data_IF_889478524030
#
_entry.id   IF_889478524030
#
_cell.length_a   1.000
_cell.length_b   1.000
_cell.length_c   1.000
_cell.angle_alpha   90.00
_cell.angle_beta   90.00
_cell.angle_gamma   90.00
#
_symmetry.space_group_name_H-M   'P 1'
#
loop_
_entity.id
_entity.type
_entity.pdbx_description
1 polymer ?
#
# COMPACT_ATOMS: atom_id res chain seq x y z
N UNK A 1 27.13 -33.00 37.05
CA UNK A 1 25.79 -32.29 36.60
C UNK A 1 26.19 -31.39 35.44
N UNK A 2 26.32 -31.37 33.79
CA UNK A 2 27.11 -31.07 32.93
C UNK A 2 25.99 -29.85 32.69
N UNK A 3 26.59 -28.52 32.73
CA UNK A 3 25.98 -27.16 32.11
C UNK A 3 25.99 -27.15 31.33
N UNK A 4 26.63 -27.33 30.05
CA UNK A 4 26.61 -27.22 28.91
C UNK A 4 25.57 -28.01 28.04
N UNK A 5 25.25 -28.98 28.65
CA UNK A 5 23.81 -29.62 28.29
C UNK A 5 22.38 -29.30 28.12
N UNK A 6 22.45 -28.40 29.97
CA UNK A 6 21.08 -27.42 30.14
C UNK A 6 21.16 -26.67 28.90
N UNK A 7 22.41 -25.53 28.77
CA UNK A 7 22.56 -24.60 28.11
C UNK A 7 21.99 -24.34 26.14
N UNK A 8 22.67 -25.85 25.91
CA UNK A 8 21.58 -26.09 24.47
C UNK A 8 20.10 -26.77 24.03
N UNK A 9 20.14 -27.00 25.26
CA UNK A 9 18.58 -27.60 25.60
C UNK A 9 17.88 -26.28 25.88
N UNK A 10 17.78 -25.41 25.97
CA UNK A 10 17.30 -23.90 26.29
C UNK A 10 17.57 -23.06 25.15
N UNK A 11 18.36 -23.56 24.22
CA UNK A 11 18.59 -22.55 23.27
C UNK A 11 18.09 -23.32 22.09
N UNK A 12 17.41 -24.24 22.09
CA UNK A 12 16.66 -25.34 20.74
C UNK A 12 15.61 -24.95 21.24
N UNK A 13 15.14 -24.41 22.97
CA UNK A 13 13.33 -24.78 22.74
C UNK A 13 13.04 -23.67 22.31
N UNK A 14 14.15 -22.22 22.28
CA UNK A 14 14.16 -21.24 22.20
C UNK A 14 13.71 -21.00 20.49
N UNK A 15 14.96 -21.59 19.90
CA UNK A 15 14.10 -21.78 18.36
C UNK A 15 13.31 -22.34 17.83
N UNK A 16 12.67 -23.43 18.27
CA UNK A 16 11.93 -24.04 18.19
C UNK A 16 10.39 -23.09 18.48
N UNK A 17 10.38 -22.78 19.45
CA UNK A 17 8.92 -21.47 19.95
C UNK A 17 9.39 -20.73 18.65
N UNK A 18 9.95 -19.78 18.56
CA UNK A 18 10.32 -18.74 17.99
C UNK A 18 9.87 -19.24 16.46
N UNK A 19 10.44 -20.50 16.03
CA UNK A 19 10.02 -20.98 14.74
C UNK A 19 8.33 -21.02 14.45
N UNK A 20 7.55 -21.70 16.04
CA UNK A 20 6.36 -22.24 15.23
C UNK A 20 5.51 -20.54 16.01
N UNK A 21 6.12 -19.98 16.34
CA UNK A 21 5.32 -18.35 16.87
C UNK A 21 5.21 -17.49 15.71
N UNK A 22 6.45 -17.57 14.64
CA UNK A 22 6.63 -17.06 13.55
C UNK A 22 5.42 -17.67 12.43
N UNK A 23 5.75 -18.91 12.35
CA UNK A 23 4.99 -20.03 11.32
C UNK A 23 2.79 -19.73 11.62
N UNK A 24 3.27 -19.18 12.54
CA UNK A 24 1.64 -19.03 13.15
C UNK A 24 1.29 -17.74 12.80
N UNK A 25 1.99 -16.62 12.96
CA UNK A 25 1.93 -15.50 12.88
C UNK A 25 2.09 -14.63 11.57
N UNK A 26 2.86 -15.60 10.41
CA UNK A 26 2.77 -15.40 9.63
C UNK A 26 1.66 -16.25 8.44
N UNK A 27 1.06 -17.11 9.03
CA UNK A 27 -0.46 -17.40 7.96
C UNK A 27 -1.54 -16.24 8.46
N UNK A 28 -1.78 -16.03 9.76
CA UNK A 28 -2.67 -14.77 10.20
C UNK A 28 -1.87 -13.57 9.65
N UNK A 29 -0.76 -13.35 9.36
CA UNK A 29 -0.77 -11.97 8.69
C UNK A 29 -0.56 -12.02 6.98
N UNK A 30 -0.05 -13.16 6.44
CA UNK A 30 -0.72 -13.16 4.59
C UNK A 30 -2.06 -13.37 4.21
N UNK A 31 -2.65 -13.27 5.71
CA UNK A 31 -4.22 -13.35 4.95
C UNK A 31 -4.63 -11.56 5.37
N UNK A 32 -4.22 -10.69 6.37
CA UNK A 32 -4.02 -9.40 6.34
C UNK A 32 -4.58 -8.54 5.24
N UNK A 33 -5.97 -7.82 4.91
CA UNK A 33 -6.48 -7.09 4.36
C UNK A 33 -5.20 -5.85 3.52
N UNK A 34 -4.62 -5.47 4.37
CA UNK A 34 -3.61 -4.54 4.32
C UNK A 34 -2.39 -4.78 2.93
N UNK A 35 -1.96 -6.29 3.26
CA UNK A 35 -1.06 -6.78 2.24
C UNK A 35 -1.90 -6.22 0.44
N UNK A 36 -3.02 -6.34 0.75
CA UNK A 36 -4.24 -6.88 -0.62
C UNK A 36 -4.82 -5.50 -1.03
N UNK A 37 -4.09 -4.27 -0.55
CA UNK A 37 -4.11 -2.99 -0.66
C UNK A 37 -3.24 -2.21 -2.02
N UNK A 38 -2.97 -2.60 -2.91
CA UNK A 38 -1.90 -1.94 -3.68
C UNK A 38 -2.19 -0.62 -4.28
N UNK A 39 -1.65 0.30 -4.22
CA UNK A 39 -1.53 1.51 -4.84
C UNK A 39 -2.89 1.95 -6.24
N UNK A 40 -2.64 0.83 -7.31
CA UNK A 40 -3.62 0.68 -8.10
C UNK A 40 -4.95 0.87 -8.16
N UNK A 41 -5.22 -0.05 -6.84
CA UNK A 41 -6.42 -0.27 -5.85
C UNK A 41 -6.88 1.14 -5.40
N UNK A 42 -6.47 2.12 -4.74
CA UNK A 42 -6.43 2.88 -4.27
C UNK A 42 -6.73 4.52 -5.32
N UNK A 43 -5.90 4.13 -6.58
CA UNK A 43 -5.89 5.09 -7.50
C UNK A 43 -7.03 5.10 -7.99
N UNK A 44 -7.81 3.93 -8.31
CA UNK A 44 -9.12 4.56 -8.69
C UNK A 44 -10.06 5.86 -8.02
N UNK A 45 -9.85 5.85 -6.69
CA UNK A 45 -10.32 6.95 -5.79
C UNK A 45 -9.23 7.81 -6.10
N UNK A 46 -8.14 7.79 -6.08
CA UNK A 46 -7.53 8.74 -6.05
C UNK A 46 -6.90 9.98 -7.19
N UNK A 47 -7.62 9.37 -8.26
CA UNK A 47 -7.42 10.25 -9.69
C UNK A 47 -8.58 10.85 -9.07
N UNK A 48 -9.95 10.97 -8.72
CA UNK A 48 -10.94 11.30 -8.96
C UNK A 48 -10.77 12.90 -9.03
N UNK A 49 -11.01 13.61 -10.25
CA UNK A 49 -10.55 15.25 -9.63
C UNK A 49 -11.75 15.51 -8.95
N UNK A 50 -12.91 15.31 -8.77
CA UNK A 50 -13.81 15.69 -7.54
C UNK A 50 -12.90 15.59 -6.32
N UNK A 51 -11.91 14.72 -6.13
CA UNK A 51 -11.60 14.10 -4.72
C UNK A 51 -10.10 14.96 -4.21
N UNK A 52 -9.88 15.72 -5.71
CA UNK A 52 -8.29 16.36 -6.40
C UNK A 52 -9.01 17.69 -4.92
N UNK A 53 -10.23 18.20 -5.59
CA UNK A 53 -10.36 19.24 -5.19
C UNK A 53 -10.72 19.56 -3.72
N UNK A 54 -10.88 18.54 -2.84
CA UNK A 54 -10.98 18.59 -1.66
C UNK A 54 -10.05 18.35 -0.66
N UNK A 55 -9.25 18.99 -1.49
CA UNK A 55 -7.70 18.79 -0.69
C UNK A 55 -8.01 20.49 -0.37
N UNK A 56 -8.55 21.03 -0.99
CA UNK A 56 -8.93 22.87 -0.17
C UNK A 56 -9.94 23.25 0.84
N UNK A 57 -10.49 21.64 0.67
CA UNK A 57 -11.35 21.50 1.96
C UNK A 57 -11.46 22.18 3.48
N UNK A 58 -10.33 21.67 4.01
CA UNK A 58 -9.77 21.40 5.33
C UNK A 58 -9.50 22.87 5.37
N UNK A 59 -9.42 23.56 4.45
CA UNK A 59 -8.83 25.25 4.81
C UNK A 59 -10.22 26.19 4.81
N UNK A 60 -10.95 26.04 3.42
CA UNK A 60 -12.50 26.94 3.29
C UNK A 60 -13.06 26.32 4.82
N UNK A 61 -13.49 24.90 5.48
CA UNK A 61 -13.95 24.38 6.01
C UNK A 61 -13.78 24.91 7.29
N UNK A 62 -12.10 25.54 7.87
CA UNK A 62 -11.85 26.21 8.81
C UNK A 62 -12.22 27.63 8.87
N UNK A 63 -12.32 28.28 7.75
CA UNK A 63 -12.77 29.39 7.75
C UNK A 63 -14.26 29.48 7.78
N UNK A 64 -15.04 28.44 7.72
CA UNK A 64 -16.44 28.81 7.61
C UNK A 64 -16.40 28.12 8.94
N UNK A 65 -16.10 27.30 9.78
CA UNK A 65 -16.15 27.28 10.74
C UNK A 65 -16.38 28.22 11.97
N UNK A 66 -15.36 28.62 11.76
CA UNK A 66 -14.26 30.23 12.72
C UNK A 66 -14.82 31.15 12.57
N UNK A 67 -16.03 31.54 11.32
CA UNK A 67 -16.80 32.72 10.98
C UNK A 67 -17.84 32.62 11.74
N UNK A 68 -18.32 33.38 12.68
CA UNK A 68 -19.61 33.56 13.41
C UNK A 68 -20.35 34.21 12.61
N UNK A 69 -20.12 35.03 11.62
CA UNK A 69 -21.02 35.59 10.96
C UNK A 69 -21.67 34.61 9.57
N UNK A 70 -20.87 33.38 8.98
CA UNK A 70 -20.80 32.65 8.27
C UNK A 70 -21.67 31.27 9.04
N UNK A 71 -21.71 31.17 9.87
CA UNK A 71 -22.19 30.06 10.86
C UNK A 71 -23.55 30.32 11.48
N UNK A 72 -24.01 31.78 11.87
CA UNK A 72 -25.39 32.54 11.53
C UNK A 72 -26.00 32.11 10.35
N UNK A 73 -24.92 32.69 9.79
CA UNK A 73 -26.04 32.71 8.02
C UNK A 73 -26.19 31.42 7.33
N UNK A 74 -25.76 30.53 7.93
CA UNK A 74 -25.57 29.11 7.42
C UNK A 74 -27.17 28.39 8.35
N UNK A 75 -26.40 28.74 9.64
CA UNK A 75 -27.63 28.66 10.53
C UNK A 75 -29.13 28.89 10.19
N UNK A 76 -29.15 30.40 9.89
CA UNK A 76 -30.80 30.99 9.46
C UNK A 76 -31.02 29.93 8.41
N UNK A 77 -30.73 29.47 8.01
CA UNK A 77 -32.23 28.10 7.19
C UNK A 77 -32.73 27.59 7.67
N UNK A 78 -33.60 27.16 9.29
CA UNK A 78 -33.93 26.63 9.85
C UNK A 78 -35.48 26.80 9.09
N UNK A 79 -35.88 27.92 8.68
CA UNK A 79 -37.34 28.13 7.77
C UNK A 79 -37.19 26.89 6.30
N UNK A 80 -35.99 26.97 5.62
CA UNK A 80 -35.86 26.45 4.91
C UNK A 80 -35.86 24.33 5.24
N UNK A 81 -35.09 24.08 5.98
CA UNK A 81 -35.00 23.34 6.94
C UNK A 81 -36.76 22.45 7.12
N UNK A 82 -37.33 23.37 8.20
CA UNK A 82 -38.71 23.40 8.91
C UNK A 82 -39.29 23.08 7.30
N UNK A 83 -39.44 23.72 6.36
CA UNK A 83 -40.26 23.50 4.86
C UNK A 83 -40.16 21.92 3.91
N UNK A 84 -38.84 21.93 4.34
CA UNK A 84 -38.15 20.52 3.66
C UNK A 84 -39.01 19.49 4.89
N UNK A 85 -38.68 19.42 6.02
CA UNK A 85 -39.71 18.64 6.90
C UNK A 85 -41.08 18.69 7.21
N UNK A 86 -41.43 19.81 6.53
CA UNK A 86 -42.92 19.48 6.67
C UNK A 86 -43.88 19.70 8.24
N UNK A 87 -42.84 20.05 9.14
CA UNK A 87 -43.27 20.00 10.66
C UNK A 87 -44.25 21.52 10.93
N UNK A 88 -45.15 20.72 11.58
CA UNK A 88 -46.16 22.07 12.14
C UNK A 88 -46.09 22.82 12.54
N UNK A 89 -46.14 24.43 12.86
CA UNK A 89 -45.93 25.84 13.56
C UNK A 89 -45.65 25.74 15.18
N UNK A 90 -46.72 24.49 15.38
CA UNK A 90 -46.81 24.76 16.71
C UNK A 90 -46.13 24.01 17.83
N UNK A 91 -45.27 24.05 17.65
CA UNK A 91 -44.02 23.19 18.87
C UNK A 91 -42.79 24.15 18.75
N UNK A 92 -43.37 25.53 18.59
CA UNK A 92 -41.89 27.03 18.45
C UNK A 92 -40.63 26.74 18.88
N UNK A 93 -40.33 26.47 20.41
CA UNK A 93 -38.92 26.61 20.82
C UNK A 93 -38.28 25.51 20.61
N UNK A 94 -38.73 24.22 20.92
CA UNK A 94 -37.79 22.92 21.61
C UNK A 94 -37.78 22.68 19.86
N UNK A 95 -38.50 22.63 18.91
CA UNK A 95 -38.29 22.22 17.73
C UNK A 95 -37.43 23.20 16.86
N UNK A 96 -37.23 24.21 16.96
CA UNK A 96 -35.70 25.56 16.47
C UNK A 96 -34.19 24.49 17.16
N UNK A 97 -34.05 24.40 18.82
CA UNK A 97 -33.12 23.98 19.09
C UNK A 97 -32.34 22.21 18.30
N UNK A 98 -33.52 21.58 18.36
CA UNK A 98 -33.92 20.50 17.99
C UNK A 98 -32.69 20.04 16.52
N UNK A 99 -33.23 21.50 15.22
CA UNK A 99 -32.93 21.67 14.25
C UNK A 99 -31.68 22.09 14.41
N UNK A 100 -31.45 23.33 15.19
CA UNK A 100 -29.60 23.94 14.82
C UNK A 100 -28.98 22.70 14.88
N UNK A 101 -29.20 21.74 16.37
CA UNK A 101 -27.81 20.95 16.43
C UNK A 101 -28.19 19.79 15.33
N UNK A 102 -29.17 19.28 14.80
CA UNK A 102 -29.09 18.47 13.75
C UNK A 102 -28.60 18.83 12.38
N UNK A 103 -28.55 20.24 12.11
CA UNK A 103 -27.89 20.69 10.94
C UNK A 103 -26.47 21.02 11.14
N UNK A 104 -26.01 21.55 12.65
CA UNK A 104 -24.31 21.32 12.84
C UNK A 104 -23.47 20.94 13.39
N UNK A 105 -24.38 19.19 13.64
CA UNK A 105 -23.60 17.78 13.66
C UNK A 105 -23.79 17.63 12.15
N UNK A 106 -24.27 17.71 11.19
CA UNK A 106 -24.34 17.01 9.83
C UNK A 106 -23.29 18.05 9.50
N UNK A 107 -23.11 19.22 9.35
CA UNK A 107 -22.02 19.73 8.92
C UNK A 107 -20.72 19.83 9.47
N UNK A 108 -20.61 19.17 10.51
CA UNK A 108 -18.89 18.92 11.30
C UNK A 108 -18.83 17.73 10.67
N UNK A 109 -19.96 16.13 10.26
CA UNK A 109 -19.43 14.95 9.40
C UNK A 109 -19.24 14.94 8.35
N UNK A 110 -20.17 16.43 7.39
CA UNK A 110 -19.46 16.63 6.39
C UNK A 110 -18.09 17.54 5.95
N UNK A 111 -17.74 18.53 6.78
CA UNK A 111 -16.66 18.51 6.99
C UNK A 111 -15.16 17.93 7.26
N UNK A 112 -15.81 17.17 8.43
CA UNK A 112 -14.62 15.76 8.52
C UNK A 112 -14.45 15.20 7.17
N UNK A 113 -15.56 14.10 7.17
CA UNK A 113 -15.51 13.76 6.41
C UNK A 113 -14.71 13.78 4.77
N UNK A 114 -15.20 15.38 4.57
CA UNK A 114 -14.11 16.19 3.60
C UNK A 114 -12.93 16.22 3.42
N UNK A 115 -12.57 16.39 4.83
CA UNK A 115 -11.48 16.68 5.37
C UNK A 115 -10.24 15.51 4.98
N UNK A 116 -10.95 14.45 5.57
CA UNK A 116 -10.31 12.98 5.32
C UNK A 116 -10.13 12.78 3.96
N UNK A 117 -10.82 13.09 3.21
CA UNK A 117 -11.10 13.09 1.87
C UNK A 117 -9.77 13.69 1.39
N UNK A 118 -9.59 14.61 1.62
CA UNK A 118 -8.57 15.86 1.33
C UNK A 118 -7.21 15.59 1.74
N UNK A 119 -7.08 15.28 2.69
CA UNK A 119 -6.13 14.54 3.20
C UNK A 119 -5.18 13.28 2.46
N UNK A 120 -6.34 11.87 2.64
CA UNK A 120 -6.35 10.97 1.65
C UNK A 120 -5.50 11.74 -0.39
N UNK A 121 -6.58 11.97 -0.22
CA UNK A 121 -5.99 12.58 -1.73
C UNK A 121 -4.49 13.53 -1.75
N UNK A 122 -4.07 14.53 -0.96
CA UNK A 122 -3.01 15.27 -0.48
C UNK A 122 -1.84 13.64 -0.32
N UNK A 123 -1.94 13.08 0.44
CA UNK A 123 -1.35 11.63 0.69
C UNK A 123 -1.30 10.43 -0.94
N UNK A 124 -2.14 10.32 -1.43
CA UNK A 124 -2.02 9.80 -2.82
C UNK A 124 -1.02 10.81 -3.63
N UNK A 125 -1.65 11.95 -3.93
CA UNK A 125 -0.54 12.85 -4.65
C UNK A 125 0.78 12.81 -4.82
N UNK A 126 1.53 12.90 -3.06
CA UNK A 126 2.64 12.94 -2.85
C UNK A 126 3.36 11.63 -2.87
N UNK A 127 2.49 10.57 -2.24
CA UNK A 127 3.46 9.41 -2.04
C UNK A 127 3.11 8.14 -3.12
N UNK A 128 2.36 8.24 -3.87
CA UNK A 128 1.86 7.04 -5.09
C UNK A 128 2.89 6.91 -5.86
N UNK A 129 3.68 6.26 -6.67
CA UNK A 129 4.41 6.51 -8.00
C UNK A 129 3.98 6.74 -8.90
N UNK A 130 4.94 7.64 -9.90
CA UNK A 130 4.53 8.13 -11.03
C UNK A 130 3.54 7.05 -12.02
N UNK A 131 4.44 6.13 -11.97
CA UNK A 131 4.29 4.66 -12.87
C UNK A 131 2.81 4.29 -12.59
N UNK A 132 2.36 4.10 -11.38
CA UNK A 132 0.92 3.39 -10.91
C UNK A 132 -0.17 4.61 -11.20
N UNK A 133 0.17 6.12 -11.08
CA UNK A 133 -0.43 7.06 -11.32
C UNK A 133 -0.78 7.10 -13.08
N UNK A 134 0.11 6.60 -13.84
CA UNK A 134 0.36 6.77 -15.49
C UNK A 134 -0.23 5.45 -15.93
N UNK A 135 -0.50 4.21 -14.85
CA UNK A 135 -0.77 3.15 -16.29
C UNK A 135 -1.21 2.29 -15.04
N UNK A 136 -2.65 1.54 -15.25
CA UNK A 136 -4.11 1.62 -15.03
C UNK A 136 -3.29 -0.11 -14.48
N UNK A 137 -2.30 -1.08 -15.10
CA UNK A 137 -2.01 -2.38 -14.70
C UNK A 137 -1.15 -2.35 -15.48
N UNK A 138 -0.10 -3.87 -15.04
CA UNK A 138 1.14 -4.23 -15.61
C UNK A 138 1.25 -4.64 -16.67
N UNK A 139 -0.01 -5.08 -17.74
CA UNK A 139 0.04 -5.10 -18.95
C UNK A 139 0.22 -3.72 -20.01
N UNK A 140 -0.66 -2.81 -19.06
CA UNK A 140 -0.76 -1.26 -19.85
C UNK A 140 0.84 -0.72 -19.93
N UNK A 141 1.72 -0.93 -18.78
CA UNK A 141 2.76 -0.61 -18.16
C UNK A 141 3.94 -1.04 -19.38
N UNK A 142 3.75 -3.00 -19.14
CA UNK A 142 4.38 -3.33 -20.20
C UNK A 142 4.26 -2.94 -21.95
N UNK A 143 2.95 -2.87 -22.27
CA UNK A 143 2.74 -2.69 -23.30
C UNK A 143 3.44 -1.34 -24.43
N UNK A 144 3.33 -0.20 -23.18
CA UNK A 144 4.38 1.16 -23.54
C UNK A 144 5.81 0.75 -23.23
N UNK A 145 6.11 0.24 -21.98
CA UNK A 145 7.33 0.91 -21.66
C UNK A 145 8.24 -0.50 -22.71
N UNK A 146 7.46 -1.64 -23.06
CA UNK A 146 8.49 -2.44 -24.05
C UNK A 146 9.14 -1.61 -25.27
N UNK A 147 8.66 -1.07 -25.70
CA UNK A 147 9.05 -0.15 -26.66
C UNK A 147 10.34 0.70 -26.30
N UNK A 148 10.39 1.92 -25.17
CA UNK A 148 11.34 2.04 -24.50
C UNK A 148 12.13 1.50 -23.96
N UNK A 149 12.37 -0.05 -23.79
CA UNK A 149 13.08 -0.87 -23.05
C UNK A 149 14.57 0.10 -23.57
N UNK A 150 15.30 0.07 -22.43
CA UNK A 150 16.57 -0.09 -22.96
C UNK A 150 17.56 -1.13 -21.49
N UNK A 151 19.13 -1.18 -22.28
CA UNK A 151 19.91 -2.09 -21.31
C UNK A 151 20.07 -1.14 -20.22
N UNK A 152 20.27 0.15 -20.02
CA UNK A 152 20.69 0.66 -18.85
C UNK A 152 19.57 1.04 -18.03
N UNK A 153 18.27 1.24 -18.66
CA UNK A 153 16.82 1.33 -17.55
C UNK A 153 16.38 0.21 -16.97
N UNK A 154 16.74 -0.80 -17.77
CA UNK A 154 16.79 -2.35 -17.26
C UNK A 154 17.90 -2.63 -15.58
N UNK A 155 18.65 -2.42 -15.94
CA UNK A 155 19.77 -2.81 -14.88
C UNK A 155 19.21 -1.86 -13.62
N UNK A 156 19.00 -0.38 -13.85
CA UNK A 156 18.08 0.08 -12.94
C UNK A 156 16.86 -0.56 -11.83
N UNK A 157 16.08 -0.61 -13.13
CA UNK A 157 15.03 -1.73 -12.89
C UNK A 157 15.17 -2.59 -11.67
N UNK A 158 16.37 -3.76 -12.43
CA UNK A 158 16.61 -5.16 -11.78
C UNK A 158 17.00 -5.05 -10.66
N UNK A 159 17.96 -3.86 -10.01
CA UNK A 159 18.58 -2.97 -8.59
C UNK A 159 17.30 -2.81 -7.55
N UNK A 160 16.72 -2.32 -8.66
CA UNK A 160 15.05 -1.94 -7.52
C UNK A 160 14.47 -2.65 -7.26
N UNK A 161 13.78 -3.58 -8.14
CA UNK A 161 13.14 -4.92 -7.84
C UNK A 161 13.89 -6.27 -6.87
N UNK A 162 14.73 -5.92 -6.88
CA UNK A 162 15.73 -6.95 -6.04
C UNK A 162 15.97 -6.23 -4.66
N UNK A 163 16.06 -4.65 -4.66
CA UNK A 163 15.81 -4.10 -2.90
C UNK A 163 15.01 -4.06 -2.63
N UNK A 164 13.68 -4.19 -3.16
CA UNK A 164 12.48 -4.22 -2.60
C UNK A 164 12.17 -5.53 -2.24
N UNK A 165 12.63 -6.54 -3.28
CA UNK A 165 12.33 -8.15 -2.65
C UNK A 165 13.88 -8.41 -1.59
N UNK A 166 14.58 -7.87 -1.28
CA UNK A 166 15.44 -8.04 0.03
C UNK A 166 14.56 -6.98 0.86
N UNK A 167 14.19 -5.95 0.97
CA UNK A 167 13.34 -4.78 1.74
C UNK A 167 12.35 -6.03 2.58
N UNK A 168 11.41 -6.71 1.44
CA UNK A 168 10.78 -7.48 1.79
C UNK A 168 11.09 -8.83 2.80
N UNK A 169 12.06 -9.59 2.50
CA UNK A 169 12.57 -10.32 2.57
C UNK A 169 13.70 -10.99 3.56
N UNK A 170 13.84 -9.68 4.23
CA UNK A 170 14.58 -9.49 5.51
C UNK A 170 14.82 -10.42 6.15
N UNK A 171 15.30 -11.47 6.37
CA UNK A 171 14.63 -12.69 7.63
C UNK A 171 16.02 -14.12 7.58
N UNK A 172 17.06 -13.31 6.33
CA UNK A 172 18.38 -14.42 6.36
C UNK A 172 18.47 -14.20 8.45
N UNK A 173 18.65 -15.51 8.61
CA UNK A 173 19.28 -15.68 10.09
C UNK A 173 20.50 -15.37 10.20
N UNK A 174 21.29 -14.83 9.13
CA UNK A 174 22.92 -14.46 9.56
C UNK A 174 23.41 -12.98 9.28
N UNK A 175 22.41 -12.33 9.41
CA UNK A 175 22.97 -11.36 9.60
C UNK A 175 22.56 -9.77 10.62
N UNK A 176 23.37 -9.90 11.99
CA UNK A 176 22.98 -8.35 12.62
C UNK A 176 22.95 -7.44 12.33
N UNK A 177 22.84 -7.02 10.90
CA UNK A 177 22.49 -5.37 10.40
C UNK A 177 21.31 -4.86 11.10
N UNK A 178 21.37 -3.89 12.50
CA UNK A 178 20.35 -3.17 13.01
C UNK A 178 19.75 -2.37 11.98
N UNK A 179 18.62 -2.71 11.30
CA UNK A 179 17.98 -1.54 10.50
C UNK A 179 16.77 -1.79 11.60
N UNK A 180 16.28 -0.55 12.48
CA UNK A 180 15.25 -0.38 13.48
C UNK A 180 13.80 -0.88 13.22
N UNK A 181 13.35 -0.57 11.74
CA UNK A 181 12.65 -0.80 11.31
C UNK A 181 11.61 -2.32 12.39
N UNK A 182 10.36 -2.53 12.69
CA UNK A 182 9.76 -3.58 13.09
C UNK A 182 9.47 -4.53 11.98
N UNK A 183 10.08 -5.31 12.15
CA UNK A 183 9.88 -6.72 11.16
C UNK A 183 8.30 -7.12 10.58
N UNK A 184 6.90 -6.65 11.67
CA UNK A 184 6.14 -7.25 10.92
C UNK A 184 5.55 -6.07 10.09
N UNK A 185 6.36 -5.05 9.90
CA UNK A 185 5.80 -4.06 8.91
C UNK A 185 6.36 -3.75 7.56
N UNK A 186 7.27 -4.61 7.61
CA UNK A 186 8.12 -4.82 5.90
C UNK A 186 7.52 -5.59 5.30
N UNK A 187 6.71 -6.57 5.86
CA UNK A 187 6.06 -7.64 5.39
C UNK A 187 4.57 -7.80 5.46
N UNK A 188 3.92 -7.05 5.77
CA UNK A 188 2.40 -6.50 5.98
C UNK A 188 2.54 -5.50 4.36
N UNK A 189 3.44 -5.31 4.13
CA UNK A 189 3.26 -4.62 2.65
C UNK A 189 3.59 -5.70 1.59
N UNK A 190 4.44 -7.05 1.59
CA UNK A 190 4.56 -7.86 0.21
C UNK A 190 3.82 -8.69 0.10
N UNK A 191 3.43 -8.81 -1.16
CA UNK A 191 2.46 -9.60 -1.90
C UNK A 191 3.17 -10.72 -1.77
N UNK A 192 2.58 -11.65 -1.99
CA UNK A 192 2.70 -13.41 -1.98
C UNK A 192 3.42 -13.42 -3.56
N UNK A 193 2.19 -13.31 -4.43
CA UNK A 193 2.30 -12.88 -5.99
C UNK A 193 4.09 -12.37 -6.59
N UNK A 194 4.10 -11.69 -5.74
CA UNK A 194 5.38 -10.39 -6.01
C UNK A 194 6.76 -11.91 -5.79
N UNK A 195 6.39 -12.30 -4.74
CA UNK A 195 7.72 -13.29 -4.47
C UNK A 195 7.60 -14.62 -5.17
N UNK A 196 6.43 -14.74 -5.86
CA UNK A 196 6.19 -16.23 -6.69
C UNK A 196 7.16 -16.53 -8.27
N UNK A 197 6.71 -14.33 -8.67
CA UNK A 197 7.09 -14.33 -9.91
C UNK A 197 8.54 -13.41 -9.48
N UNK A 198 8.82 -12.96 -8.79
CA UNK A 198 10.55 -12.86 -8.61
C UNK A 198 11.38 -13.96 -8.84
N UNK A 199 10.99 -14.97 -7.76
CA UNK A 199 11.70 -16.33 -7.67
C UNK A 199 11.52 -16.91 -8.96
N UNK A 200 10.30 -17.14 -10.01
CA UNK A 200 10.75 -17.41 -10.95
C UNK A 200 11.49 -16.77 -11.91
N UNK A 201 11.16 -15.53 -11.97
CA UNK A 201 12.33 -14.53 -12.94
C UNK A 201 13.49 -14.73 -12.82
N UNK A 202 14.12 -14.40 -11.34
CA UNK A 202 15.62 -14.69 -11.08
C UNK A 202 16.13 -15.96 -11.19
N UNK A 203 15.43 -16.94 -11.11
CA UNK A 203 15.64 -18.59 -11.42
C UNK A 203 15.80 -18.61 -12.87
N UNK A 204 15.35 -17.95 -14.05
CA UNK A 204 15.17 -18.28 -15.51
C UNK A 204 15.85 -17.51 -16.00
N UNK A 205 16.53 -15.79 -15.39
CA UNK A 205 17.61 -14.95 -15.53
C UNK A 205 18.75 -15.73 -15.63
N UNK A 206 18.62 -16.23 -14.31
CA UNK A 206 20.55 -16.74 -13.89
C UNK A 206 20.67 -18.00 -14.58
N UNK A 207 19.43 -19.21 -14.59
CA UNK A 207 19.95 -20.22 -15.42
C UNK A 207 19.96 -19.99 -17.08
N UNK A 208 19.42 -18.83 -17.81
CA UNK A 208 19.72 -18.43 -19.18
C UNK A 208 21.09 -18.04 -19.17
N UNK A 209 21.70 -16.77 -17.99
CA UNK A 209 23.28 -16.29 -17.70
C UNK A 209 23.82 -17.55 -17.79
N UNK A 210 23.69 -18.80 -17.06
CA UNK A 210 24.70 -20.07 -17.01
C UNK A 210 24.88 -20.55 -18.00
N UNK A 211 23.91 -20.95 -18.97
CA UNK A 211 24.30 -21.56 -19.98
C UNK A 211 25.23 -20.82 -21.21
N UNK A 212 24.94 -19.26 -21.10
CA UNK A 212 25.64 -18.49 -21.86
C UNK A 212 26.97 -18.18 -21.34
N UNK A 213 27.20 -18.57 -19.86
CA UNK A 213 28.76 -18.37 -19.34
C UNK A 213 29.07 -19.84 -18.79
N UNK A 214 29.39 -20.49 -19.68
CA UNK A 214 29.80 -22.10 -18.64
C UNK A 214 31.19 -22.01 -18.08
N UNK A 215 32.20 -20.99 -17.98
CA UNK A 215 33.47 -20.56 -18.34
C UNK A 215 33.48 -19.82 -17.39
N UNK A 216 32.62 -19.05 -16.77
CA UNK A 216 32.48 -18.03 -16.01
C UNK A 216 33.10 -18.27 -14.24
N UNK A 217 34.09 -17.98 -13.75
CA UNK A 217 34.91 -18.99 -12.67
C UNK A 217 34.43 -17.64 -11.87
N UNK A 218 33.52 -16.91 -11.88
CA UNK A 218 32.68 -16.35 -10.43
C UNK A 218 32.33 -17.79 -9.62
N UNK A 219 32.84 -17.54 -8.42
CA UNK A 219 32.41 -18.52 -7.47
C UNK A 219 30.62 -18.80 -6.94
N UNK A 220 30.37 -19.71 -8.01
CA UNK A 220 29.10 -20.12 -7.97
C UNK A 220 28.77 -20.77 -6.84
N UNK A 221 29.35 -21.13 -5.93
CA UNK A 221 29.74 -21.72 -4.70
C UNK A 221 28.89 -20.38 -3.66
N UNK A 222 28.73 -19.78 -4.15
CA UNK A 222 28.58 -18.24 -3.57
C UNK A 222 26.62 -18.39 -3.53
N UNK A 223 26.03 -18.36 -4.48
CA UNK A 223 24.88 -18.19 -4.83
C UNK A 223 23.90 -19.99 -5.19
N UNK A 224 25.15 -20.82 -5.51
CA UNK A 224 24.66 -22.07 -5.60
C UNK A 224 24.88 -23.18 -4.37
N UNK A 225 24.37 -23.88 -3.68
CA UNK A 225 24.08 -24.63 -2.49
C UNK A 225 24.84 -26.44 -3.50
N UNK A 226 25.33 -27.07 -3.65
CA UNK A 226 26.10 -27.71 -4.54
C UNK A 226 24.97 -28.70 -5.23
N UNK A 227 23.92 -29.12 -4.25
CA UNK A 227 22.97 -29.45 -4.47
C UNK A 227 21.51 -29.70 -5.09
N UNK A 228 21.36 -28.18 -4.77
CA UNK A 228 19.92 -27.11 -4.70
C UNK A 228 19.90 -26.01 -5.85
N UNK A 229 18.53 -25.81 -5.72
CA UNK A 229 18.58 -24.36 -6.67
C UNK A 229 19.51 -23.62 -6.43
N UNK A 230 19.12 -22.32 -6.89
CA UNK A 230 20.46 -20.99 -6.81
C UNK A 230 19.33 -20.24 -5.65
N UNK A 231 20.24 -20.15 -4.45
CA UNK A 231 19.08 -19.09 -3.44
C UNK A 231 18.97 -18.06 -4.05
N UNK A 232 17.69 -17.72 -4.09
CA UNK A 232 16.71 -16.53 -4.97
C UNK A 232 17.42 -15.36 -3.98
N UNK A 233 17.51 -14.78 -3.14
CA UNK A 233 17.68 -14.51 -1.83
C UNK A 233 18.91 -14.19 -1.95
N UNK A 234 20.13 -14.59 -1.66
CA UNK A 234 21.07 -14.53 -1.79
C UNK A 234 22.03 -13.69 -3.23
N UNK A 235 20.99 -14.04 -4.57
CA UNK A 235 20.68 -13.46 -5.70
C UNK A 235 20.16 -11.93 -5.65
N UNK A 236 19.38 -11.71 -4.67
CA UNK A 236 18.36 -10.61 -4.70
C UNK A 236 19.19 -9.55 -3.94
N UNK A 237 19.82 -10.52 -2.69
CA UNK A 237 21.00 -8.89 -2.25
C UNK A 237 22.25 -9.10 -3.08
N UNK A 238 22.53 -9.33 -3.84
CA UNK A 238 24.06 -9.49 -4.63
C UNK A 238 23.77 -8.36 -6.27
N UNK A 239 22.29 -8.59 -6.37
CA UNK A 239 21.54 -7.78 -7.10
C UNK A 239 21.36 -6.31 -6.66
N UNK A 240 20.58 -5.93 -5.63
CA UNK A 240 20.31 -4.98 -4.91
C UNK A 240 21.31 -3.99 -3.51
N UNK A 241 22.53 -4.59 -3.68
CA UNK A 241 23.97 -4.36 -2.97
C UNK A 241 25.24 -4.63 -3.71
N UNK A 242 25.16 -4.22 -4.96
CA UNK A 242 26.92 -4.67 -5.72
C UNK A 242 27.83 -4.20 -5.51
N UNK A 243 28.49 -5.01 -4.67
CA UNK A 243 30.01 -4.66 -4.39
C UNK A 243 31.02 -4.82 -5.57
N UNK A 244 32.24 -3.60 -5.68
CA UNK A 244 32.60 -3.60 -7.34
C UNK A 244 32.92 -4.68 -8.03
N UNK A 245 33.53 -6.41 -7.51
CA UNK A 245 33.05 -7.26 -7.94
C UNK A 245 32.13 -7.97 -8.34
N UNK A 246 30.88 -7.93 -7.75
CA UNK A 246 29.59 -8.42 -8.11
C UNK A 246 28.72 -7.48 -9.33
N UNK A 247 29.27 -6.24 -9.26
CA UNK A 247 28.88 -5.52 -10.74
C UNK A 247 28.71 -6.14 -11.96
N UNK A 248 29.66 -6.68 -12.07
CA UNK A 248 29.91 -7.32 -13.69
C UNK A 248 28.60 -8.38 -13.53
N UNK A 249 29.03 -9.16 -12.74
CA UNK A 249 27.68 -10.17 -12.59
C UNK A 249 26.21 -9.66 -13.02
N UNK A 250 25.91 -8.46 -12.04
CA UNK A 250 24.86 -7.95 -12.16
C UNK A 250 24.12 -7.25 -13.24
N UNK A 251 25.67 -6.88 -14.20
CA UNK A 251 25.39 -6.41 -15.35
C UNK A 251 24.84 -7.25 -16.62
N UNK A 252 26.01 -8.41 -16.30
CA UNK A 252 25.43 -9.63 -17.53
C UNK A 252 24.30 -9.97 -17.16
N UNK A 253 23.68 -10.16 -15.84
CA UNK A 253 22.35 -10.66 -15.47
C UNK A 253 21.74 -9.74 -15.90
N UNK A 254 21.39 -8.32 -15.99
CA UNK A 254 20.68 -7.25 -16.52
C UNK A 254 20.53 -7.48 -17.87
N UNK A 255 21.74 -7.83 -18.71
CA UNK A 255 21.84 -7.80 -20.54
C UNK A 255 20.61 -9.49 -20.43
N UNK A 256 21.04 -10.28 -19.76
CA UNK A 256 20.46 -11.54 -20.07
C UNK A 256 18.93 -11.33 -19.56
N UNK A 257 18.43 -10.24 -18.57
CA UNK A 257 16.98 -9.91 -17.96
C UNK A 257 16.29 -9.33 -19.61
N UNK A 258 16.80 -8.47 -20.62
CA UNK A 258 16.50 -7.64 -21.42
C UNK A 258 16.38 -8.52 -22.33
N UNK A 259 16.57 -9.96 -22.59
CA UNK A 259 16.04 -11.05 -23.50
C UNK A 259 14.28 -10.56 -23.72
N UNK A 260 14.33 -11.51 -24.42
CA UNK A 260 12.81 -10.94 -25.50
C UNK A 260 11.89 -11.99 -24.75
N UNK A 261 12.14 -13.33 -23.93
CA UNK A 261 11.70 -13.91 -23.76
C UNK A 261 11.32 -13.65 -21.85
N UNK A 262 12.30 -12.85 -21.17
CA UNK A 262 12.61 -11.92 -19.72
C UNK A 262 12.09 -10.79 -19.20
N UNK A 263 11.73 -10.23 -20.23
CA UNK A 263 11.94 -8.84 -20.51
C UNK A 263 9.90 -8.34 -19.53
N UNK A 264 9.31 -9.18 -20.17
CA UNK A 264 8.11 -8.90 -19.84
C UNK A 264 7.79 -9.03 -18.46
N UNK A 265 8.50 -9.71 -18.04
CA UNK A 265 7.98 -10.43 -16.49
C UNK A 265 8.71 -9.35 -15.49
N UNK A 266 9.96 -9.06 -15.97
CA UNK A 266 11.03 -7.63 -15.42
C UNK A 266 10.44 -6.79 -15.60
N UNK A 267 9.48 -6.29 -16.62
CA UNK A 267 8.58 -5.05 -16.42
C UNK A 267 7.36 -5.35 -15.33
N UNK A 268 6.95 -6.49 -15.48
CA UNK A 268 5.84 -6.62 -14.60
C UNK A 268 6.13 -6.71 -13.04
N UNK A 269 7.05 -7.65 -12.59
CA UNK A 269 7.66 -7.30 -11.38
C UNK A 269 8.20 -6.18 -11.35
N UNK A 270 8.71 -4.70 -11.67
CA UNK A 270 9.07 -3.44 -11.38
C UNK A 270 7.45 -2.92 -11.37
N UNK A 271 6.43 -2.76 -11.77
CA UNK A 271 5.63 -2.52 -12.01
C UNK A 271 5.08 -2.94 -10.08
N UNK A 272 4.87 -4.39 -10.18
CA UNK A 272 4.39 -4.60 -8.97
C UNK A 272 5.29 -4.57 -7.68
N UNK A 273 6.66 -4.08 -7.64
CA UNK A 273 7.40 -3.80 -6.49
C UNK A 273 6.88 -2.31 -6.44
N UNK A 274 6.48 -1.34 -7.30
CA UNK A 274 6.03 0.12 -7.16
C UNK A 274 4.67 -0.23 -6.82
N UNK A 275 3.64 -0.91 -7.59
CA UNK A 275 2.46 -0.94 -6.72
C UNK A 275 2.11 -1.17 -5.28
N UNK A 276 3.17 -1.91 -4.40
CA UNK A 276 3.42 -2.48 -3.37
C UNK A 276 4.93 -1.40 -2.61
N UNK A 277 4.79 -0.53 -3.42
CA UNK A 277 6.04 0.12 -2.39
C UNK A 277 5.42 1.14 -1.03
N UNK A 278 5.84 1.35 0.14
CA UNK A 278 5.68 2.14 1.19
C UNK A 278 4.15 1.84 1.69
N UNK A 279 4.31 0.60 2.58
CA UNK A 279 2.82 -0.02 2.85
C UNK A 279 2.32 0.71 4.00
N UNK A 280 3.15 1.77 4.88
CA UNK A 280 2.12 2.58 5.65
C UNK A 280 1.23 3.85 5.09
N UNK A 281 2.30 4.13 3.87
CA UNK A 281 1.59 5.42 3.87
C UNK A 281 0.73 4.79 2.53
N UNK A 282 0.48 3.50 2.03
CA UNK A 282 -1.08 3.10 1.58
C UNK A 282 -2.13 2.79 2.58
N UNK A 283 -1.66 2.45 3.54
CA UNK A 283 -2.62 2.13 4.61
C UNK A 283 -3.05 3.36 5.59
N UNK A 284 -2.33 4.08 5.51
CA UNK A 284 -2.70 5.76 5.73
C UNK A 284 -3.84 6.35 5.02
N UNK A 285 -3.55 6.50 4.08
CA UNK A 285 -3.88 7.00 2.50
C UNK A 285 -5.55 6.01 2.35
N UNK A 286 -5.86 4.51 2.45
CA UNK A 286 -6.85 4.26 2.36
C UNK A 286 -7.42 4.32 3.82
N UNK A 287 -6.92 4.52 4.70
CA UNK A 287 -7.67 4.73 5.59
C UNK A 287 -8.36 6.01 6.37
N UNK A 288 -7.84 7.05 5.68
CA UNK A 288 -8.28 8.47 5.51
C UNK A 288 -9.81 8.26 4.42
N UNK A 289 -9.42 7.75 3.28
CA UNK A 289 -10.59 7.58 2.42
C UNK A 289 -11.60 6.85 3.29
N UNK A 290 -11.56 5.48 4.08
CA UNK A 290 -12.76 4.76 4.37
C UNK A 290 -13.12 5.53 5.80
N UNK A 291 -12.49 6.52 6.27
CA UNK A 291 -12.79 7.34 7.37
C UNK A 291 -13.69 8.15 6.72
N UNK A 292 -13.30 8.95 5.96
CA UNK A 292 -13.73 9.98 5.10
C UNK A 292 -15.23 9.94 4.69
N UNK A 293 -15.10 8.47 4.05
CA UNK A 293 -16.69 7.86 3.39
C UNK A 293 -17.57 7.71 4.61
N UNK A 294 -16.81 6.65 5.59
CA UNK A 294 -17.70 6.79 7.05
C UNK A 294 -18.47 7.89 7.29
N UNK A 295 -17.87 8.96 7.50
CA UNK A 295 -18.21 9.85 8.29
C UNK A 295 -19.24 10.87 7.34
N UNK A 296 -18.91 10.73 5.66
CA UNK A 296 -19.92 11.28 4.69
C UNK A 296 -20.98 10.34 4.99
N UNK A 297 -21.36 9.22 5.21
CA UNK A 297 -22.15 7.60 5.05
C UNK A 297 -23.32 8.14 6.38
N UNK A 298 -22.92 8.83 7.36
CA UNK A 298 -23.73 8.91 8.83
C UNK A 298 -24.98 9.98 8.23
N UNK A 299 -24.81 11.26 7.73
CA UNK A 299 -25.59 12.08 7.62
C UNK A 299 -26.77 11.54 6.70
N UNK A 300 -26.09 10.99 5.38
CA UNK A 300 -27.42 10.50 4.62
C UNK A 300 -27.69 9.01 5.15
N UNK A 301 -27.57 8.18 5.64
CA UNK A 301 -28.14 7.29 6.60
C UNK A 301 -29.32 7.67 7.57
N UNK A 302 -29.01 8.68 8.39
CA UNK A 302 -30.41 9.25 8.78
C UNK A 302 -31.13 10.00 8.17
N UNK A 303 -30.74 10.79 7.14
CA UNK A 303 -31.71 11.43 6.17
C UNK A 303 -32.93 10.52 5.57
N UNK A 304 -32.26 9.30 4.79
CA UNK A 304 -32.83 8.17 4.60
C UNK A 304 -33.93 7.10 5.36
N UNK A 305 -32.97 7.00 6.72
CA UNK A 305 -34.05 6.45 7.46
C UNK A 305 -35.36 7.39 7.74
N UNK A 306 -35.32 8.77 7.95
CA UNK A 306 -36.26 9.50 8.26
C UNK A 306 -37.19 9.50 7.16
N UNK A 307 -36.56 9.94 6.19
CA UNK A 307 -37.52 9.58 5.30
C UNK A 307 -38.61 8.13 5.24
N UNK A 308 -37.73 6.88 5.16
CA UNK A 308 -38.65 5.92 5.17
C UNK A 308 -39.76 5.74 6.22
N UNK A 309 -39.28 6.18 7.66
CA UNK A 309 -39.76 6.66 8.65
C UNK A 309 -41.45 6.98 8.20
N UNK A 310 -40.96 8.37 7.83
CA UNK A 310 -41.99 9.50 7.80
C UNK A 310 -42.99 8.49 6.52
N UNK A 311 -42.81 8.10 5.63
CA UNK A 311 -43.59 7.14 4.44
C UNK A 311 -44.40 6.45 5.42
N UNK A 312 -43.85 5.41 6.41
CA UNK A 312 -44.66 4.81 6.60
C UNK A 312 -45.23 4.91 7.87
N UNK A 313 -45.13 5.96 8.69
CA UNK A 313 -46.32 6.66 9.45
C UNK A 313 -47.33 7.24 8.84
N UNK A 314 -47.64 7.83 7.45
CA UNK A 314 -48.43 8.86 6.75
C UNK A 314 -49.23 8.09 5.88
N UNK A 315 -48.84 6.59 5.25
CA UNK A 315 -49.39 6.08 4.54
C UNK A 315 -50.46 5.04 5.10
#
# INVERSE_FOLDING_TARGET
MDLTSVTSKLSGLGSAFRQRWNSAIFRTLENHPIAKVPWSAIRRIGQSRLLAFTVIVPFLGSTILFNQTVVEALSLSPELVRRWLHLNQDGGEQLNDAAHVLTLSRLYYTYFGLSFLGFGSALFGLFCPTTIKDHSSASAFQSIESQFASKPKFRIMLRQIAYESCFWDWFSEDEQLFITSPVWFRRAGAPGDFQILFHNVVLEVFGAWARENPESELDHEVYEDRHAPPDTSKLAYAMAFPNRIRSIFVDELADVAFNENTRNDVLALSYMAQDHSKPILRLCTAGCYAIGFALLLIPTVQTFYRVILSLVTNG
#
